data_IF_802668511963
#
_entry.id   IF_802668511963
#
_cell.length_a   1.000
_cell.length_b   1.000
_cell.length_c   1.000
_cell.angle_alpha   90.00
_cell.angle_beta   90.00
_cell.angle_gamma   90.00
#
_symmetry.space_group_name_H-M   'P 1'
#
loop_
_entity.id
_entity.type
_entity.pdbx_description
1 polymer ?
#
# COMPACT_ATOMS: atom_id res chain seq x y z
N UNK A 1 15.54 -28.11 28.91
CA UNK A 1 16.00 -27.72 27.79
C UNK A 1 15.46 -26.53 27.30
N UNK A 2 14.66 -26.05 28.29
CA UNK A 2 14.68 -24.20 28.10
C UNK A 2 15.42 -23.15 28.21
N UNK A 3 16.07 -23.25 29.49
CA UNK A 3 16.75 -22.77 30.08
C UNK A 3 18.12 -22.95 29.51
N UNK A 4 18.75 -23.87 29.03
CA UNK A 4 20.03 -23.42 27.90
C UNK A 4 19.20 -22.77 26.38
N UNK A 5 18.45 -22.80 26.10
CA UNK A 5 18.13 -21.96 24.93
C UNK A 5 17.74 -20.09 25.53
N UNK A 6 16.91 -20.29 26.78
CA UNK A 6 17.42 -18.89 27.09
C UNK A 6 19.02 -17.84 27.31
N UNK A 7 19.55 -18.98 27.95
CA UNK A 7 20.96 -18.47 28.29
C UNK A 7 21.73 -18.20 27.09
N UNK A 8 21.54 -18.79 25.44
CA UNK A 8 21.64 -18.94 23.95
C UNK A 8 21.19 -17.71 23.73
N UNK A 9 20.00 -17.19 23.61
CA UNK A 9 19.23 -15.93 23.38
C UNK A 9 20.23 -14.93 24.05
N UNK A 10 20.27 -15.00 25.05
CA UNK A 10 20.71 -13.70 26.37
C UNK A 10 22.06 -13.60 25.64
N UNK A 11 23.00 -14.44 25.66
CA UNK A 11 24.53 -14.52 24.84
C UNK A 11 23.83 -13.54 23.41
N UNK A 12 23.43 -13.53 22.85
CA UNK A 12 23.22 -13.02 21.37
C UNK A 12 22.79 -11.69 21.33
N UNK A 13 22.18 -11.22 22.49
CA UNK A 13 21.58 -10.44 23.07
C UNK A 13 22.54 -9.36 23.54
N UNK A 14 22.94 -9.99 24.29
CA UNK A 14 24.15 -9.22 24.67
C UNK A 14 25.43 -8.85 24.00
N UNK A 15 25.81 -9.56 22.78
CA UNK A 15 26.68 -9.39 21.79
C UNK A 15 25.92 -8.13 20.53
N UNK A 16 24.85 -8.45 20.36
CA UNK A 16 24.01 -7.24 19.79
C UNK A 16 24.41 -6.08 20.69
N UNK A 17 23.68 -5.51 21.46
CA UNK A 17 24.47 -4.75 22.24
C UNK A 17 25.72 -4.17 22.36
N UNK A 18 26.36 -4.82 22.50
CA UNK A 18 27.99 -4.62 22.57
C UNK A 18 28.95 -3.85 20.87
N UNK A 19 27.94 -4.98 19.98
CA UNK A 19 28.13 -4.56 18.78
C UNK A 19 27.26 -3.37 18.18
N UNK A 20 26.62 -2.55 18.87
CA UNK A 20 25.73 -1.26 18.98
C UNK A 20 24.80 -1.51 17.69
N UNK A 21 24.05 -3.07 17.72
CA UNK A 21 23.43 -3.36 15.82
C UNK A 21 22.36 -3.22 16.85
N UNK A 22 21.48 -2.40 18.13
CA UNK A 22 20.41 -2.37 18.50
C UNK A 22 20.10 -0.78 18.96
N UNK A 23 21.67 0.16 17.99
CA UNK A 23 21.55 1.51 18.13
C UNK A 23 21.63 2.32 17.14
N UNK A 24 21.22 3.70 16.69
CA UNK A 24 21.11 3.55 15.65
C UNK A 24 19.96 3.54 14.06
N UNK A 25 18.85 2.80 15.25
CA UNK A 25 18.11 2.12 14.29
C UNK A 25 17.06 3.37 13.91
N UNK A 26 16.52 3.04 12.39
CA UNK A 26 15.45 4.25 11.55
C UNK A 26 14.60 4.02 12.50
N UNK A 27 13.68 4.85 12.92
CA UNK A 27 13.16 5.78 14.50
C UNK A 27 13.38 5.34 15.25
N UNK A 28 14.80 5.14 15.97
CA UNK A 28 15.01 5.04 17.31
C UNK A 28 14.27 6.29 18.18
N UNK A 29 13.84 6.78 19.46
CA UNK A 29 13.56 7.79 19.76
C UNK A 29 12.38 8.56 19.11
N UNK A 30 11.99 8.11 17.77
CA UNK A 30 10.87 8.89 17.50
C UNK A 30 9.22 7.80 17.80
N UNK A 31 8.25 8.51 18.31
CA UNK A 31 7.11 7.72 18.58
C UNK A 31 6.56 6.46 17.14
N UNK A 32 6.07 6.17 17.55
CA UNK A 32 5.50 4.93 16.60
C UNK A 32 4.84 5.23 16.21
N UNK A 33 4.82 4.80 14.57
CA UNK A 33 3.80 5.31 13.81
C UNK A 33 2.23 4.91 13.83
N UNK A 34 1.42 5.83 13.46
CA UNK A 34 0.04 5.55 13.74
C UNK A 34 -0.38 4.90 12.69
N UNK A 35 -1.27 3.71 13.47
CA UNK A 35 -1.02 2.46 12.55
C UNK A 35 -2.95 2.51 13.11
N UNK A 36 -3.90 3.44 14.02
CA UNK A 36 -5.19 3.24 14.10
C UNK A 36 -5.95 2.90 13.00
N UNK A 37 -5.32 3.22 11.46
CA UNK A 37 -6.29 2.93 10.67
C UNK A 37 -6.03 1.35 10.47
N UNK A 38 -4.95 0.92 10.42
CA UNK A 38 -4.87 -0.51 10.29
C UNK A 38 -5.39 -1.89 11.17
N UNK A 39 -6.73 -1.09 12.52
CA UNK A 39 -6.83 -2.27 13.56
C UNK A 39 -7.72 -2.98 13.14
N UNK A 40 -8.50 -2.80 11.67
CA UNK A 40 -9.14 -3.95 11.49
C UNK A 40 -8.86 -4.60 10.15
N UNK A 41 -7.72 -4.40 9.67
CA UNK A 41 -7.05 -5.17 8.75
C UNK A 41 -6.69 -6.28 9.13
N UNK A 42 -6.46 -7.16 8.13
CA UNK A 42 -5.85 -8.58 8.63
C UNK A 42 -4.30 -8.39 8.58
N UNK A 43 -3.35 -9.14 9.17
CA UNK A 43 -1.96 -8.80 9.56
C UNK A 43 -1.33 -9.26 7.91
N UNK A 44 -1.90 -9.73 7.05
CA UNK A 44 -1.35 -10.60 5.94
C UNK A 44 -1.74 -8.77 4.92
N UNK A 45 -2.58 -8.61 4.74
CA UNK A 45 -3.21 -7.29 3.83
C UNK A 45 -1.83 -6.09 4.40
N UNK A 46 -2.20 -6.05 5.54
CA UNK A 46 -1.12 -4.65 6.61
C UNK A 46 0.07 -5.09 5.79
N UNK A 47 0.47 -6.50 6.17
CA UNK A 47 1.94 -6.67 5.45
C UNK A 47 2.47 -6.18 4.13
N UNK A 48 1.23 -6.82 2.80
CA UNK A 48 1.18 -6.36 1.44
C UNK A 48 1.22 -5.16 1.37
N UNK A 49 0.07 -4.51 1.48
CA UNK A 49 0.03 -2.89 2.02
C UNK A 49 1.16 -2.30 2.43
N UNK A 50 2.02 -3.11 3.35
CA UNK A 50 3.37 -1.97 3.84
C UNK A 50 4.57 -2.38 2.85
N UNK A 51 4.35 -3.81 2.50
CA UNK A 51 5.76 -4.23 1.14
C UNK A 51 5.45 -3.52 -0.22
N UNK A 52 4.43 -2.96 -0.36
CA UNK A 52 3.37 -2.09 -1.60
C UNK A 52 4.08 -0.66 -1.55
N UNK A 53 3.92 -0.01 -0.27
CA UNK A 53 4.16 1.08 0.29
C UNK A 53 5.67 1.69 -0.05
N UNK A 54 6.32 0.68 0.98
CA UNK A 54 7.77 0.33 0.84
C UNK A 54 8.55 0.23 -0.27
N UNK A 55 8.15 -0.13 -0.94
CA UNK A 55 8.63 -0.64 -2.72
C UNK A 55 8.53 0.90 -3.70
N UNK A 56 7.24 1.78 -2.62
CA UNK A 56 6.85 3.10 -3.41
C UNK A 56 6.15 2.81 -4.84
N UNK A 57 5.40 1.81 -4.90
CA UNK A 57 4.46 1.26 -5.86
C UNK A 57 3.01 1.54 -5.41
N UNK A 58 2.46 2.64 -5.52
CA UNK A 58 1.14 3.21 -5.23
C UNK A 58 0.22 2.55 -6.39
N UNK A 59 -0.38 1.78 -6.00
CA UNK A 59 -0.95 0.94 -7.08
C UNK A 59 -1.78 1.21 -7.86
N UNK A 60 -1.82 0.74 -9.53
CA UNK A 60 -2.27 1.33 -10.66
C UNK A 60 -3.63 2.11 -10.55
N UNK A 61 -4.41 1.19 -9.92
CA UNK A 61 -5.93 1.45 -10.27
C UNK A 61 -6.06 2.54 -8.91
N UNK A 62 -5.27 3.26 -7.93
CA UNK A 62 -5.48 4.91 -7.31
C UNK A 62 -5.14 5.72 -8.23
N UNK A 63 -4.29 5.47 -9.26
CA UNK A 63 -3.85 6.55 -10.01
C UNK A 63 -5.20 6.56 -11.74
N UNK A 64 -5.70 5.35 -11.53
CA UNK A 64 -6.86 5.20 -12.98
C UNK A 64 -7.73 5.53 -11.92
N UNK A 65 -8.58 5.62 -10.82
CA UNK A 65 -9.46 6.33 -10.32
C UNK A 65 -9.71 7.88 -9.86
N UNK A 66 -8.13 8.13 -9.89
CA UNK A 66 -8.34 9.54 -9.79
C UNK A 66 -8.76 10.16 -11.08
N UNK A 67 -8.18 10.02 -12.08
CA UNK A 67 -8.06 9.80 -13.66
C UNK A 67 -10.01 10.19 -14.00
N UNK A 68 -10.39 8.53 -13.85
CA UNK A 68 -11.93 8.53 -13.57
C UNK A 68 -12.78 9.20 -13.02
N UNK A 69 -12.14 10.00 -11.69
CA UNK A 69 -13.07 11.00 -11.57
C UNK A 69 -12.77 12.35 -12.31
N UNK A 70 -11.92 12.41 -12.31
CA UNK A 70 -11.44 13.95 -13.57
C UNK A 70 -12.28 14.41 -14.73
N UNK A 71 -12.48 12.65 -15.36
CA UNK A 71 -12.71 12.56 -16.64
C UNK A 71 -14.35 12.40 -16.15
N UNK A 72 -15.01 12.05 -15.21
CA UNK A 72 -16.52 12.27 -14.83
C UNK A 72 -16.63 13.93 -14.44
N UNK A 73 -16.01 14.67 -13.74
CA UNK A 73 -16.13 15.69 -14.23
C UNK A 73 -16.08 16.65 -15.50
N UNK A 74 -15.45 16.27 -16.50
CA UNK A 74 -14.93 17.09 -17.62
C UNK A 74 -16.76 16.42 -18.32
N UNK A 75 -17.11 15.60 -17.75
CA UNK A 75 -18.69 15.10 -18.71
C UNK A 75 -19.39 16.03 -17.93
N UNK A 76 -19.39 16.43 -16.80
CA UNK A 76 -20.22 16.92 -16.15
C UNK A 76 -20.37 18.80 -16.61
N UNK A 77 -18.96 19.09 -17.33
CA UNK A 77 -18.54 20.33 -17.33
C UNK A 77 -18.91 20.64 -18.83
N UNK A 78 -19.00 19.44 -19.92
CA UNK A 78 -19.14 19.06 -21.50
C UNK A 78 -20.34 19.46 -22.04
N UNK A 79 -20.06 21.20 -22.35
CA UNK A 79 -20.82 21.91 -23.35
C UNK A 79 -21.21 21.14 -24.34
N UNK A 80 -22.47 20.98 -25.22
CA UNK A 80 -22.57 20.17 -26.49
C UNK A 80 -22.22 18.00 -26.78
N UNK A 81 -22.56 18.01 -27.85
CA UNK A 81 -23.00 16.47 -27.88
C UNK A 81 -21.94 15.66 -28.04
N UNK A 82 -20.85 16.52 -29.08
CA UNK A 82 -19.55 16.00 -29.17
C UNK A 82 -18.87 15.99 -28.31
N UNK A 83 -18.61 16.82 -27.32
CA UNK A 83 -17.58 17.21 -26.12
C UNK A 83 -18.02 16.16 -25.32
N UNK A 84 -19.48 15.86 -24.96
CA UNK A 84 -19.90 14.28 -24.14
C UNK A 84 -19.78 13.05 -24.73
N UNK A 85 -19.63 13.31 -26.11
CA UNK A 85 -19.08 12.12 -26.40
C UNK A 85 -18.01 11.59 -26.26
N UNK A 86 -16.42 12.48 -26.67
CA UNK A 86 -15.37 12.11 -26.17
C UNK A 86 -15.09 12.05 -24.74
N UNK A 87 -15.90 12.49 -23.78
CA UNK A 87 -15.49 12.59 -22.32
C UNK A 87 -16.58 10.82 -21.79
N UNK A 88 -17.10 10.82 -22.40
CA UNK A 88 -17.71 9.10 -21.86
C UNK A 88 -16.53 8.23 -22.88
N UNK A 89 -16.46 8.52 -24.02
CA UNK A 89 -15.57 7.45 -24.47
C UNK A 89 -14.45 6.99 -23.42
N UNK A 90 -13.69 8.50 -22.94
CA UNK A 90 -12.38 8.72 -22.04
C UNK A 90 -13.16 7.82 -20.89
N UNK A 91 -14.20 8.02 -20.29
CA UNK A 91 -14.53 7.55 -19.25
C UNK A 91 -14.85 6.01 -19.10
N UNK A 92 -15.40 5.37 -20.39
CA UNK A 92 -15.15 4.09 -20.40
C UNK A 92 -13.91 3.46 -20.61
N UNK A 93 -12.66 3.87 -21.42
CA UNK A 93 -11.44 3.68 -21.13
C UNK A 93 -10.88 2.85 -20.08
N UNK A 94 -10.99 4.57 -19.08
CA UNK A 94 -10.36 4.63 -18.03
C UNK A 94 -11.16 3.81 -16.28
N UNK A 95 -12.52 3.60 -17.13
CA UNK A 95 -12.91 2.26 -16.14
C UNK A 95 -12.64 1.17 -16.36
N UNK A 96 -12.57 0.53 -17.66
CA UNK A 96 -11.57 -0.42 -18.42
C UNK A 96 -10.80 -0.95 -18.02
N UNK A 97 -9.80 -0.04 -17.80
CA UNK A 97 -8.26 0.27 -16.96
C UNK A 97 -7.98 -0.22 -15.73
N UNK A 98 -9.38 0.37 -15.39
CA UNK A 98 -9.67 0.30 -13.43
C UNK A 98 -9.91 -0.92 -13.11
N UNK A 99 -10.68 -1.72 -14.05
CA UNK A 99 -11.39 -3.21 -13.88
C UNK A 99 -10.17 -4.05 -13.61
N UNK A 100 -9.33 -3.95 -14.89
CA UNK A 100 -8.40 -4.94 -15.13
C UNK A 100 -7.19 -4.55 -13.91
N UNK A 101 -6.93 -3.34 -13.35
CA UNK A 101 -5.69 -3.17 -12.44
C UNK A 101 -6.34 -3.95 -11.11
N UNK A 102 -7.91 -3.37 -10.34
CA UNK A 102 -8.61 -3.92 -9.63
C UNK A 102 -8.23 -5.46 -9.52
N UNK A 103 -8.38 -6.39 -10.94
CA UNK A 103 -8.99 -7.67 -10.45
C UNK A 103 -7.56 -8.22 -10.68
N UNK A 104 -6.25 -7.62 -11.40
CA UNK A 104 -4.37 -7.92 -11.12
C UNK A 104 -4.17 -7.93 -9.83
N UNK A 105 -4.99 -6.96 -8.96
CA UNK A 105 -4.87 -6.88 -7.48
C UNK A 105 -5.28 -8.17 -6.99
N UNK A 106 -6.77 -8.13 -6.99
CA UNK A 106 -7.33 -9.32 -6.62
C UNK A 106 -6.57 -10.79 -6.88
N UNK A 107 -6.17 -10.64 -7.99
CA UNK A 107 -5.31 -12.22 -8.03
C UNK A 107 -4.00 -12.42 -7.53
N UNK A 108 -3.14 -11.18 -7.43
CA UNK A 108 -2.04 -10.80 -6.41
C UNK A 108 -2.35 -11.29 -5.14
N UNK A 109 -3.17 -10.51 -4.54
CA UNK A 109 -3.45 -11.42 -3.53
C UNK A 109 -4.50 -12.25 -3.23
N UNK A 110 -4.99 -13.11 -3.82
CA UNK A 110 -5.84 -14.44 -3.98
C UNK A 110 -4.66 -15.37 -3.15
N UNK A 111 -5.15 -16.60 -2.42
CA UNK A 111 -4.25 -17.38 -1.48
C UNK A 111 -3.52 -18.27 -2.54
#
# INVERSE_FOLDING_TARGET
MTQSLNRLVERQIQKALAEGQLSGLSGEGKPLPDRSGEAFTDMATAVASRIMAEAGALPEEFKLKKLLEAAKESYREAEGEDAKRVAMALIADLEQRYNIAVEARRRFMAP
#
